data_IF_096981134964
#
_entry.id   IF_096981134964
#
_cell.length_a   1.000
_cell.length_b   1.000
_cell.length_c   1.000
_cell.angle_alpha   90.00
_cell.angle_beta   90.00
_cell.angle_gamma   90.00
#
_symmetry.space_group_name_H-M   'P 1'
#
loop_
_entity.id
_entity.type
_entity.pdbx_description
1 polymer ?
#
# COMPACT_ATOMS: atom_id res chain seq x y z
N UNK A 1 8.64 -1.48 -1.35
CA UNK A 1 7.98 -0.73 -0.58
C UNK A 1 7.44 0.35 -1.37
N UNK A 2 8.05 1.21 -1.97
CA UNK A 2 7.99 2.08 -2.82
C UNK A 2 6.40 2.35 -3.68
N UNK A 3 6.60 1.00 -4.83
CA UNK A 3 5.68 0.74 -5.89
C UNK A 3 4.48 0.16 -4.98
N UNK A 4 4.41 -0.22 -3.99
CA UNK A 4 3.08 -1.10 -3.41
C UNK A 4 2.39 -0.40 -3.02
N UNK A 5 2.78 0.88 -2.14
CA UNK A 5 2.49 2.28 -1.46
C UNK A 5 2.18 3.00 -2.92
N UNK A 6 2.56 3.38 -4.03
CA UNK A 6 1.86 4.07 -5.19
C UNK A 6 0.75 3.19 -5.81
N UNK A 7 0.86 1.80 -5.57
CA UNK A 7 -0.26 1.02 -6.20
C UNK A 7 -1.42 1.38 -5.18
N UNK A 8 -1.11 1.07 -4.05
CA UNK A 8 -2.59 0.64 -3.09
C UNK A 8 -2.90 2.11 -3.09
N UNK A 9 -2.19 3.41 -2.77
CA UNK A 9 -2.46 4.75 -3.08
C UNK A 9 -3.52 5.19 -4.02
N UNK A 10 -2.88 4.73 -5.45
CA UNK A 10 -3.94 4.84 -6.39
C UNK A 10 -4.92 4.32 -7.02
N UNK A 11 -5.15 3.24 -6.60
CA UNK A 11 -6.72 2.25 -6.23
C UNK A 11 -7.52 3.00 -5.13
N UNK A 12 -6.55 3.64 -3.77
CA UNK A 12 -8.00 3.97 -3.14
C UNK A 12 -8.18 5.55 -3.47
N UNK A 13 -7.43 5.72 -3.97
CA UNK A 13 -8.31 7.35 -4.91
C UNK A 13 -9.12 6.74 -6.13
N UNK A 14 -8.91 6.01 -6.97
CA UNK A 14 -9.77 5.65 -8.10
C UNK A 14 -10.75 5.29 -7.41
N UNK A 15 -11.24 4.29 -6.39
CA UNK A 15 -11.82 4.43 -5.60
C UNK A 15 -12.80 4.98 -5.01
N UNK A 16 -12.39 6.22 -5.09
CA UNK A 16 -13.23 7.51 -4.58
C UNK A 16 -13.06 7.59 -3.00
N UNK A 17 -12.06 6.81 -2.29
CA UNK A 17 -12.45 6.61 -0.73
C UNK A 17 -11.56 8.21 -0.04
N UNK A 18 -10.65 8.93 -0.75
CA UNK A 18 -10.38 10.08 -0.61
C UNK A 18 -9.85 10.81 -1.88
N UNK A 19 -9.19 11.70 -1.62
CA UNK A 19 -8.73 13.09 -3.40
C UNK A 19 -7.42 12.57 -3.49
N UNK A 20 -6.75 12.83 -2.14
CA UNK A 20 -5.67 12.28 -2.07
C UNK A 20 -4.81 11.66 -0.71
N UNK A 21 -3.91 10.86 -1.06
CA UNK A 21 -4.06 9.97 0.05
C UNK A 21 -2.00 9.69 0.78
N UNK A 22 -1.53 9.24 1.85
CA UNK A 22 -0.27 9.36 2.09
C UNK A 22 -0.06 8.15 2.78
N UNK A 23 0.48 7.11 2.15
CA UNK A 23 0.68 6.15 2.89
C UNK A 23 2.18 5.23 3.39
N UNK A 24 2.55 5.32 4.41
CA UNK A 24 3.72 4.68 4.83
C UNK A 24 3.85 3.31 5.43
N UNK A 25 5.13 2.50 4.76
CA UNK A 25 5.17 1.12 5.45
C UNK A 25 6.45 1.14 5.74
N UNK A 26 6.57 0.53 7.13
CA UNK A 26 7.47 0.02 7.94
C UNK A 26 7.88 -1.69 7.75
N UNK A 27 9.21 -2.08 7.37
CA UNK A 27 9.42 -3.44 6.86
C UNK A 27 11.11 -3.78 7.75
N UNK A 28 10.82 -4.86 8.80
CA UNK A 28 11.83 -5.01 9.27
C UNK A 28 12.78 -6.26 8.86
N UNK A 29 14.05 -6.48 9.07
CA UNK A 29 14.96 -7.09 7.94
C UNK A 29 14.56 -8.91 8.66
N UNK A 30 14.14 -9.89 8.02
CA UNK A 30 13.86 -10.96 8.24
C UNK A 30 12.25 -11.14 8.45
N UNK A 31 11.44 -10.03 8.72
CA UNK A 31 10.30 -9.91 8.52
C UNK A 31 9.24 -10.20 7.06
N UNK A 32 8.00 -11.01 7.06
CA UNK A 32 7.76 -11.45 5.21
C UNK A 32 6.68 -10.12 5.95
N UNK A 33 6.02 -9.89 6.34
CA UNK A 33 4.73 -8.74 6.61
C UNK A 33 5.89 -7.08 7.21
N UNK A 34 5.01 -6.21 6.78
CA UNK A 34 5.24 -4.62 7.73
C UNK A 34 5.16 -4.72 8.65
N UNK A 35 6.14 -4.16 9.67
CA UNK A 35 5.65 -3.73 10.85
C UNK A 35 5.13 -3.06 10.82
N UNK A 36 4.67 -1.99 9.97
CA UNK A 36 4.17 -0.61 10.71
C UNK A 36 3.36 -0.11 9.14
N UNK A 37 2.17 0.01 8.68
CA UNK A 37 1.51 0.57 7.87
C UNK A 37 0.73 1.78 8.57
N UNK A 38 0.76 2.86 8.01
CA UNK A 38 0.19 4.03 9.04
C UNK A 38 -0.07 4.85 7.27
N UNK A 39 -1.21 6.29 7.98
CA UNK A 39 -1.86 6.95 6.88
C UNK A 39 -1.27 8.27 7.46
N UNK A 40 -0.71 9.03 6.73
CA UNK A 40 0.18 10.35 7.57
C UNK A 40 -1.05 11.40 6.68
N UNK A 41 -1.18 11.58 6.01
CA UNK A 41 -2.15 12.33 5.42
C UNK A 41 -3.26 11.89 4.16
N UNK A 42 -4.59 12.22 4.56
CA UNK A 42 -5.88 11.95 3.39
C UNK A 42 -6.56 13.70 3.24
N UNK A 43 -6.79 13.99 2.11
CA UNK A 43 -7.81 14.91 1.61
C UNK A 43 -9.23 14.51 1.57
N UNK A 44 -9.95 14.60 2.00
CA UNK A 44 -11.14 14.49 1.63
C UNK A 44 -11.30 12.77 2.20
N UNK A 45 -11.47 12.40 3.42
CA UNK A 45 -11.45 10.94 3.59
C UNK A 45 -12.89 10.74 3.53
N UNK A 46 -13.40 9.84 2.89
CA UNK A 46 -14.67 9.40 3.76
C UNK A 46 -15.02 8.16 4.55
N UNK A 47 -13.86 7.87 4.70
CA UNK A 47 -13.53 6.31 5.78
C UNK A 47 -12.45 7.16 7.00
N UNK A 48 -12.84 6.23 7.97
CA UNK A 48 -11.74 6.39 9.10
C UNK A 48 -10.32 6.05 8.55
N UNK A 49 -9.42 6.10 9.34
CA UNK A 49 -7.68 5.74 8.68
C UNK A 49 -7.74 4.30 9.06
N UNK A 50 -8.47 4.13 10.45
CA UNK A 50 -7.99 2.13 10.45
C UNK A 50 -9.14 1.46 9.75
N UNK A 51 -9.90 1.75 8.98
CA UNK A 51 -10.67 0.99 8.34
C UNK A 51 -10.21 1.23 7.13
N UNK A 52 -9.72 1.96 6.42
CA UNK A 52 -8.40 2.44 5.39
C UNK A 52 -7.40 0.95 5.55
N UNK A 53 -6.63 0.90 6.81
CA UNK A 53 -5.83 0.01 6.96
C UNK A 53 -6.17 -1.40 6.84
N UNK A 54 -7.58 -1.52 7.49
CA UNK A 54 -8.20 -2.97 7.67
C UNK A 54 -8.45 -3.07 6.02
N UNK A 55 -9.13 -2.33 5.19
CA UNK A 55 -9.27 -2.75 4.24
C UNK A 55 -7.84 -2.76 2.99
N UNK A 56 -6.91 -2.41 3.70
CA UNK A 56 -5.51 -2.40 2.46
C UNK A 56 -5.00 -3.65 2.90
N UNK A 57 -4.84 -4.22 4.29
CA UNK A 57 -4.90 -5.54 4.91
C UNK A 57 -5.68 -6.75 4.08
N UNK A 58 -7.18 -6.49 3.85
CA UNK A 58 -7.90 -7.59 3.33
C UNK A 58 -7.48 -7.67 1.81
N UNK A 59 -7.45 -6.76 0.89
CA UNK A 59 -7.39 -6.54 -0.65
C UNK A 59 -5.96 -6.65 -0.83
N UNK A 60 -5.13 -6.81 -0.44
CA UNK A 60 -3.48 -6.43 -0.78
C UNK A 60 -2.70 -7.48 0.13
N UNK A 61 -2.31 -8.49 -0.35
CA UNK A 61 -1.17 -9.37 0.23
C UNK A 61 0.18 -8.52 0.10
N UNK A 62 0.49 -7.73 1.18
CA UNK A 62 1.64 -6.97 1.52
C UNK A 62 2.59 -7.87 2.16
N UNK A 63 3.15 -9.05 1.34
CA UNK A 63 4.12 -9.82 1.70
C UNK A 63 5.25 -9.51 0.77
N UNK A 64 6.65 -9.31 1.05
CA UNK A 64 7.33 -9.12 0.10
C UNK A 64 7.49 -9.92 -1.15
N UNK A 65 7.42 -11.29 -0.93
CA UNK A 65 7.56 -11.71 -1.85
C UNK A 65 6.27 -11.80 -2.96
N UNK A 66 5.00 -12.21 -2.60
CA UNK A 66 3.80 -11.73 -3.36
C UNK A 66 3.96 -10.31 -3.79
N UNK A 67 4.56 -9.26 -3.38
CA UNK A 67 4.19 -7.86 -4.07
C UNK A 67 5.43 -7.54 -5.24
N UNK A 68 6.69 -8.87 -5.37
CA UNK A 68 7.35 -9.09 -6.58
C UNK A 68 6.74 -9.91 -7.76
N UNK A 69 5.56 -11.04 -7.38
CA UNK A 69 4.90 -11.90 -8.00
C UNK A 69 3.55 -10.74 -8.56
N UNK A 70 3.00 -10.38 -7.55
CA UNK A 70 1.69 -9.56 -8.19
C UNK A 70 2.14 -8.27 -9.34
N UNK A 71 3.39 -7.88 -8.61
CA UNK A 71 3.85 -6.42 -9.74
C UNK A 71 4.55 -6.94 -10.80
N UNK A 72 4.56 -8.30 -11.10
CA UNK A 72 5.66 -8.49 -11.86
C UNK A 72 7.29 -7.82 -12.70
N UNK A 73 7.97 -7.71 -11.16
CA UNK A 73 8.90 -6.78 -10.82
C UNK A 73 10.26 -7.50 -11.10
N UNK A 74 10.61 -9.30 -11.83
CA UNK A 74 11.36 -9.74 -12.32
C UNK A 74 11.82 -9.49 -13.47
N UNK A 75 11.30 -8.49 -13.79
CA UNK A 75 11.78 -8.22 -15.54
C UNK A 75 11.93 -7.01 -15.88
N UNK A 76 13.19 -7.10 -16.78
CA UNK A 76 13.78 -5.99 -17.48
C UNK A 76 13.14 -4.65 -17.69
N UNK A 77 12.39 -3.93 -16.33
CA UNK A 77 11.44 -2.58 -17.06
C UNK A 77 12.23 -1.56 -16.30
N UNK A 78 13.20 -1.63 -15.57
CA UNK A 78 13.79 -0.36 -14.98
C UNK A 78 14.94 0.12 -16.19
N UNK A 79 14.89 1.14 -16.72
CA UNK A 79 15.87 1.78 -17.63
C UNK A 79 16.40 2.92 -17.09
#
# INVERSE_FOLDING_TARGET
GAYIARWIAKNLVAAKIADEIEIQFSYTIGNEYPELINITSVKNAKLPNTKIIEVIKKVFDLRLVSLISELDLQKPIYR
#
